data_IF_160459319727
#
_entry.id   IF_160459319727
#
_cell.length_a   1.000
_cell.length_b   1.000
_cell.length_c   1.000
_cell.angle_alpha   90.00
_cell.angle_beta   90.00
_cell.angle_gamma   90.00
#
_symmetry.space_group_name_H-M   'P 1'
#
loop_
_entity.id
_entity.type
_entity.pdbx_description
1 polymer ?
#
# COMPACT_ATOMS: atom_id res chain seq x y z
N UNK A 1 52.64 -40.51 26.55
CA UNK A 1 51.00 -39.85 27.47
C UNK A 1 50.54 -38.88 26.29
N UNK A 2 49.69 -39.17 24.99
CA UNK A 2 49.37 -38.28 24.26
C UNK A 2 47.94 -37.46 24.52
N UNK A 3 47.44 -36.40 24.63
CA UNK A 3 46.64 -35.94 25.15
C UNK A 3 45.61 -35.75 23.81
N UNK A 4 44.69 -36.64 23.72
CA UNK A 4 43.35 -36.70 22.52
C UNK A 4 42.75 -35.49 22.83
N UNK A 5 43.16 -34.59 22.00
CA UNK A 5 42.05 -33.27 22.36
C UNK A 5 41.13 -33.39 21.23
N UNK A 6 39.82 -33.40 21.45
CA UNK A 6 38.75 -33.64 20.75
C UNK A 6 38.34 -32.38 20.47
N UNK A 7 38.89 -31.92 19.72
CA UNK A 7 37.98 -31.15 18.83
C UNK A 7 36.78 -31.26 18.22
N UNK A 8 35.65 -30.67 19.27
CA UNK A 8 34.43 -30.74 18.62
C UNK A 8 34.28 -29.72 17.22
N UNK A 9 33.90 -30.72 16.09
CA UNK A 9 33.44 -29.60 15.01
C UNK A 9 32.56 -28.88 15.69
N UNK A 10 32.28 -27.48 15.25
CA UNK A 10 31.00 -26.40 15.20
C UNK A 10 29.96 -26.98 14.43
N UNK A 11 28.86 -27.38 15.02
CA UNK A 11 27.35 -28.06 14.23
C UNK A 11 27.40 -26.72 12.49
N UNK A 12 28.25 -27.49 11.89
CA UNK A 12 27.69 -26.68 10.83
C UNK A 12 26.15 -26.96 10.02
N UNK A 13 25.09 -25.48 10.88
CA UNK A 13 24.08 -25.66 10.20
C UNK A 13 24.28 -25.58 8.94
N UNK A 14 23.45 -26.35 8.36
CA UNK A 14 23.39 -25.86 6.72
C UNK A 14 22.49 -24.65 6.22
N UNK A 15 23.45 -23.94 5.51
CA UNK A 15 23.22 -22.77 5.12
C UNK A 15 21.79 -22.82 4.08
N UNK A 16 20.69 -22.58 4.94
CA UNK A 16 19.20 -22.52 3.83
C UNK A 16 19.54 -22.06 3.04
N UNK A 17 19.61 -22.55 1.71
CA UNK A 17 19.73 -22.17 0.15
C UNK A 17 18.34 -21.64 0.00
N UNK A 18 17.23 -21.90 0.36
CA UNK A 18 16.09 -21.47 0.04
C UNK A 18 15.50 -20.34 1.27
N UNK A 19 16.34 -19.62 2.10
CA UNK A 19 16.01 -18.66 2.73
C UNK A 19 15.69 -16.78 2.13
N UNK A 20 14.48 -16.47 2.57
CA UNK A 20 13.76 -15.17 1.52
C UNK A 20 13.61 -14.53 2.79
N UNK A 21 14.44 -13.79 2.66
CA UNK A 21 13.82 -12.58 4.05
C UNK A 21 12.67 -11.96 3.61
N UNK A 22 11.59 -11.26 4.22
CA UNK A 22 10.74 -10.74 3.68
C UNK A 22 11.33 -9.23 3.21
N UNK A 23 10.68 -8.48 2.17
CA UNK A 23 10.72 -7.19 2.02
C UNK A 23 10.79 -6.73 3.41
N UNK A 24 11.64 -5.44 3.38
CA UNK A 24 10.92 -4.35 4.74
C UNK A 24 9.99 -2.97 4.21
N UNK A 25 9.27 -2.69 4.99
CA UNK A 25 8.18 -1.83 4.33
C UNK A 25 8.70 -0.34 4.58
N UNK A 26 10.36 0.10 4.26
CA UNK A 26 10.53 1.18 4.64
C UNK A 26 10.58 2.21 3.53
N UNK A 27 10.90 1.18 1.96
CA UNK A 27 11.13 1.62 1.02
C UNK A 27 10.32 1.64 -0.32
N UNK A 28 9.20 2.70 -0.34
CA UNK A 28 8.28 2.71 -1.35
C UNK A 28 7.71 3.63 -2.26
N UNK A 29 7.47 3.58 -3.58
CA UNK A 29 6.93 5.02 -4.33
C UNK A 29 5.66 4.77 -4.65
N UNK A 30 5.21 5.69 -4.58
CA UNK A 30 4.19 6.18 -5.96
C UNK A 30 4.12 6.63 -7.01
N UNK A 31 3.31 6.34 -7.55
CA UNK A 31 3.40 7.13 -9.53
C UNK A 31 1.53 7.12 -9.47
N UNK A 32 1.34 8.80 -9.73
CA UNK A 32 -0.16 9.02 -10.38
C UNK A 32 -0.03 9.78 -11.18
N UNK A 33 -0.67 8.99 -12.35
CA UNK A 33 -0.67 9.61 -13.79
C UNK A 33 0.69 8.93 -14.59
N UNK A 34 1.81 8.35 -13.87
CA UNK A 34 2.86 7.86 -14.56
C UNK A 34 4.11 8.83 -13.66
N UNK A 35 4.06 9.84 -13.16
CA UNK A 35 4.91 10.97 -12.25
C UNK A 35 4.79 10.68 -10.87
N UNK A 36 6.02 10.30 -10.26
CA UNK A 36 6.59 9.93 -8.79
C UNK A 36 5.88 11.04 -7.72
N UNK A 37 4.80 10.68 -6.63
CA UNK A 37 5.27 11.27 -5.65
C UNK A 37 5.50 11.44 -4.74
N UNK A 38 6.67 12.80 -4.68
CA UNK A 38 7.34 13.15 -3.57
C UNK A 38 7.24 13.27 -1.98
N UNK A 39 8.22 12.92 -1.24
CA UNK A 39 7.93 13.24 0.28
C UNK A 39 6.71 12.38 0.79
N UNK A 40 6.04 11.33 0.59
CA UNK A 40 5.29 10.51 0.73
C UNK A 40 5.78 9.73 2.33
N UNK A 41 5.34 9.75 3.14
CA UNK A 41 5.79 9.58 4.51
C UNK A 41 5.02 7.90 4.88
N UNK A 42 3.58 7.73 4.14
CA UNK A 42 3.29 6.63 4.86
C UNK A 42 1.72 6.61 3.69
N UNK A 43 1.49 4.65 3.60
CA UNK A 43 0.93 4.27 2.71
C UNK A 43 0.20 3.47 3.52
N UNK A 44 -2.01 3.65 3.58
CA UNK A 44 -2.30 2.29 4.60
C UNK A 44 -1.98 0.95 3.49
N UNK A 45 -2.64 0.03 3.78
CA UNK A 45 -2.50 -1.65 3.62
C UNK A 45 -3.59 -1.10 2.66
N UNK A 46 -3.22 -2.02 1.51
CA UNK A 46 -4.24 -2.55 0.29
C UNK A 46 -5.05 -3.67 1.32
N UNK A 47 -6.14 -3.62 1.25
CA UNK A 47 -7.00 -4.49 1.77
C UNK A 47 -8.11 -4.85 1.19
N UNK A 48 -8.75 -5.83 0.77
CA UNK A 48 -9.61 -6.40 0.02
C UNK A 48 -10.51 -7.83 1.00
N UNK A 49 -11.81 -7.20 1.33
CA UNK A 49 -12.57 -8.23 2.10
C UNK A 49 -13.66 -8.87 0.98
N UNK A 50 -13.95 -10.17 1.43
CA UNK A 50 -15.32 -10.55 0.74
C UNK A 50 -15.91 -11.67 1.60
N UNK A 51 -17.28 -10.73 1.91
CA UNK A 51 -18.83 -10.99 2.44
C UNK A 51 -18.52 -12.79 2.42
N UNK A 52 -18.74 -13.33 3.72
CA UNK A 52 -19.17 -14.33 4.17
C UNK A 52 -20.71 -14.43 4.31
N UNK A 53 -21.38 -15.40 3.20
CA UNK A 53 -22.78 -15.98 2.93
C UNK A 53 -22.59 -17.18 3.62
N UNK A 54 -23.51 -17.00 5.13
CA UNK A 54 -23.47 -18.45 5.62
C UNK A 54 -25.09 -18.93 4.82
N UNK A 55 -25.04 -20.20 4.73
CA UNK A 55 -26.36 -21.06 4.20
C UNK A 55 -26.49 -22.56 4.45
N UNK A 56 -27.71 -22.78 5.13
CA UNK A 56 -27.95 -23.91 6.44
C UNK A 56 -29.24 -24.69 4.89
N UNK A 57 -29.41 -25.86 5.00
CA UNK A 57 -30.25 -26.63 4.21
C UNK A 57 -30.67 -27.40 5.57
N UNK A 58 -32.18 -27.67 5.69
CA UNK A 58 -32.78 -28.34 7.07
C UNK A 58 -32.64 -29.93 6.88
N UNK A 59 -31.66 -30.57 6.03
CA UNK A 59 -31.21 -31.25 6.24
C UNK A 59 -29.48 -31.18 6.52
N UNK A 60 -28.93 -30.47 6.55
CA UNK A 60 -27.85 -30.73 6.57
C UNK A 60 -27.21 -30.65 8.18
N UNK A 61 -26.13 -31.28 8.22
CA UNK A 61 -25.51 -31.70 9.67
C UNK A 61 -25.48 -30.15 10.55
N UNK A 62 -24.73 -30.44 11.97
CA UNK A 62 -24.61 -29.13 12.53
C UNK A 62 -23.71 -27.99 12.12
N UNK A 63 -23.22 -28.05 11.00
CA UNK A 63 -22.24 -27.21 10.35
C UNK A 63 -23.05 -26.41 9.25
N UNK A 64 -22.89 -24.86 9.26
CA UNK A 64 -23.25 -24.05 7.98
C UNK A 64 -21.74 -24.18 6.82
N UNK A 65 -22.85 -23.79 5.29
CA UNK A 65 -21.85 -23.85 4.54
C UNK A 65 -21.47 -22.76 4.00
N UNK A 66 -20.46 -22.15 3.83
CA UNK A 66 -20.06 -20.54 3.42
C UNK A 66 -19.78 -20.42 2.27
N UNK A 67 -19.98 -19.14 1.57
CA UNK A 67 -20.33 -19.29 0.19
C UNK A 67 -20.14 -17.91 0.33
N UNK A 68 -18.90 -17.40 -0.74
CA UNK A 68 -18.73 -15.87 -1.21
C UNK A 68 -19.79 -14.69 -1.37
N UNK A 69 -19.72 -14.02 -0.88
CA UNK A 69 -20.93 -12.58 -1.07
C UNK A 69 -20.51 -11.72 -1.95
N UNK A 70 -20.21 -10.27 -1.21
CA UNK A 70 -19.78 -9.31 -2.15
C UNK A 70 -18.07 -9.04 -1.45
N UNK A 71 -17.37 -8.70 -2.55
CA UNK A 71 -16.19 -8.05 -2.68
C UNK A 71 -16.22 -6.54 -2.76
N UNK A 72 -15.30 -5.95 -1.44
CA UNK A 72 -15.15 -4.62 -1.28
C UNK A 72 -13.50 -4.61 -1.19
N UNK A 73 -13.20 -3.31 -1.81
CA UNK A 73 -11.58 -2.88 -1.53
C UNK A 73 -11.62 -1.56 -0.40
N UNK A 74 -11.18 -1.56 0.44
CA UNK A 74 -11.08 -0.50 1.10
C UNK A 74 -10.31 0.77 1.15
N UNK A 75 -10.77 1.72 1.20
CA UNK A 75 -9.92 2.99 1.03
C UNK A 75 -8.63 2.96 1.48
N UNK A 76 -7.58 4.01 0.58
CA UNK A 76 -6.34 3.75 1.19
C UNK A 76 -6.42 5.05 1.69
N UNK A 77 -4.77 5.41 2.82
CA UNK A 77 -4.53 6.38 3.10
C UNK A 77 -3.28 7.25 2.46
N UNK A 78 -3.29 8.23 2.17
CA UNK A 78 -1.65 8.63 1.96
C UNK A 78 -1.27 9.63 2.16
N UNK A 79 -0.05 9.74 3.36
CA UNK A 79 0.41 11.00 4.49
C UNK A 79 1.88 12.03 3.44
N UNK A 80 1.90 12.58 3.67
CA UNK A 80 3.43 13.22 3.08
C UNK A 80 3.42 14.29 4.00
N UNK A 81 4.67 15.37 4.09
CA UNK A 81 5.16 16.19 4.65
C UNK A 81 4.23 17.73 3.77
N UNK A 82 3.80 18.47 4.44
CA UNK A 82 3.52 19.60 3.81
C UNK A 82 4.54 19.81 3.83
N UNK A 83 3.79 20.66 2.30
CA UNK A 83 5.29 20.99 1.03
C UNK A 83 4.59 22.04 0.23
N UNK A 84 5.21 22.87 -1.04
CA UNK A 84 4.72 23.54 -2.01
C UNK A 84 4.29 22.69 -2.95
N UNK A 85 4.09 21.42 -2.70
CA UNK A 85 3.72 20.16 -3.98
C UNK A 85 2.31 20.44 -4.11
N UNK A 86 1.21 20.95 -5.19
CA UNK A 86 0.05 20.97 -5.31
C UNK A 86 -1.07 19.54 -6.14
N UNK A 87 -0.08 18.48 -5.58
CA UNK A 87 -0.31 17.31 -6.31
C UNK A 87 -1.63 16.36 -5.37
N UNK A 88 -1.73 16.40 -4.19
CA UNK A 88 -2.40 16.42 -3.53
C UNK A 88 -4.36 17.31 -3.47
N UNK A 89 -3.86 18.37 -3.55
CA UNK A 89 -4.61 19.63 -3.75
C UNK A 89 -5.43 19.84 -4.51
N UNK A 90 -4.49 19.80 -5.98
CA UNK A 90 -5.12 19.86 -7.75
C UNK A 90 -6.14 18.60 -7.26
N UNK A 91 -5.75 16.96 -7.18
CA UNK A 91 -6.35 16.24 -7.42
C UNK A 91 -8.14 16.09 -6.39
N UNK A 92 -7.65 16.52 -5.10
CA UNK A 92 -9.00 16.54 -4.62
C UNK A 92 -10.16 17.72 -5.14
N UNK A 93 -9.71 18.76 -5.48
CA UNK A 93 -9.74 19.90 -6.16
C UNK A 93 -11.00 19.21 -7.66
N UNK A 94 -10.45 18.08 -8.31
CA UNK A 94 -11.31 17.77 -9.35
C UNK A 94 -12.41 17.11 -9.01
N UNK A 95 -12.54 16.68 -7.76
CA UNK A 95 -13.81 15.79 -7.00
C UNK A 95 -14.94 17.07 -6.93
N UNK A 96 -14.50 17.95 -5.88
CA UNK A 96 -14.96 19.35 -5.40
C UNK A 96 -13.99 20.75 -5.51
N UNK A 97 -14.83 21.85 -6.06
CA UNK A 97 -13.90 23.11 -6.23
C UNK A 97 -14.75 24.01 -5.98
N UNK A 98 -14.33 25.21 -5.11
CA UNK A 98 -15.37 26.16 -4.61
C UNK A 98 -15.45 27.24 -5.63
N UNK A 99 -14.50 27.27 -7.27
CA UNK A 99 -14.99 28.08 -8.31
C UNK A 99 -16.23 27.04 -9.05
N UNK A 100 -16.98 26.08 -7.97
CA UNK A 100 -18.33 25.68 -8.79
C UNK A 100 -17.98 24.64 -9.62
N UNK A 101 -19.63 24.23 -10.16
CA UNK A 101 -19.38 22.98 -10.73
C UNK A 101 -18.82 22.46 -11.82
N UNK A 102 -18.21 23.83 -12.86
CA UNK A 102 -17.47 24.46 -14.24
C UNK A 102 -16.44 23.87 -14.23
N UNK A 103 -15.53 24.14 -13.10
CA UNK A 103 -14.29 23.49 -12.54
C UNK A 103 -13.87 22.23 -12.39
N UNK A 104 -15.42 21.14 -11.72
CA UNK A 104 -15.20 20.12 -11.58
C UNK A 104 -14.76 18.99 -12.99
N UNK A 105 -14.26 18.21 -12.98
CA UNK A 105 -13.72 17.22 -14.00
C UNK A 105 -14.47 15.91 -13.50
N UNK A 106 -15.73 15.62 -13.73
CA UNK A 106 -16.28 14.28 -14.30
C UNK A 106 -15.21 13.08 -14.74
N UNK A 107 -14.74 13.56 -15.63
CA UNK A 107 -13.86 12.55 -16.67
C UNK A 107 -12.46 12.30 -16.03
N UNK A 108 -12.04 13.37 -15.62
CA UNK A 108 -10.26 13.21 -15.41
C UNK A 108 -10.35 12.83 -13.60
N UNK A 109 -11.02 12.96 -12.61
CA UNK A 109 -10.71 12.85 -11.44
C UNK A 109 -10.23 11.56 -11.24
N UNK A 110 -10.96 10.35 -11.89
CA UNK A 110 -10.34 9.08 -11.49
C UNK A 110 -8.90 8.75 -12.05
N UNK A 111 -8.19 8.37 -10.83
CA UNK A 111 -6.51 8.29 -11.51
C UNK A 111 -6.36 6.87 -11.33
N UNK A 112 -5.69 6.32 -11.95
CA UNK A 112 -5.11 4.69 -11.64
C UNK A 112 -3.20 5.08 -11.14
N UNK A 113 -3.41 4.70 -10.27
CA UNK A 113 -1.99 4.50 -8.73
C UNK A 113 -1.18 3.31 -8.71
N UNK A 114 0.12 3.55 -9.06
CA UNK A 114 1.43 2.28 -9.16
C UNK A 114 2.26 2.58 -7.80
N UNK A 115 1.66 1.80 -7.36
CA UNK A 115 2.18 1.33 -5.54
C UNK A 115 3.37 0.36 -5.97
N UNK A 116 4.97 1.34 -5.68
CA UNK A 116 5.79 -0.02 -6.24
C UNK A 116 7.00 -0.11 -4.49
N UNK A 117 7.07 -1.32 -4.13
CA UNK A 117 7.91 -1.59 -3.16
C UNK A 117 9.37 -1.49 -3.69
N UNK A 118 10.10 -1.31 -3.25
CA UNK A 118 11.41 -1.07 -3.06
C UNK A 118 12.64 -1.88 -2.34
N UNK A 119 13.56 -2.49 -3.06
CA UNK A 119 14.60 -3.03 -2.07
C UNK A 119 16.02 -1.98 -1.00
N UNK A 120 16.36 -2.62 -0.68
CA UNK A 120 17.29 -1.89 -0.42
C UNK A 120 18.75 -0.76 -1.37
N UNK A 121 18.31 -1.57 -2.11
CA UNK A 121 19.00 -0.82 -3.76
C UNK A 121 18.36 0.15 -4.51
N UNK A 122 16.92 0.73 -4.04
CA UNK A 122 15.98 1.47 -4.89
C UNK A 122 15.32 0.37 -5.69
N UNK A 123 15.78 -0.61 -5.86
CA UNK A 123 15.34 -1.73 -7.17
C UNK A 123 13.32 -1.97 -6.91
N UNK A 124 12.24 -1.85 -7.79
CA UNK A 124 11.44 -2.80 -7.64
C UNK A 124 11.15 -3.80 -7.49
N UNK A 125 10.62 -4.49 -6.16
CA UNK A 125 10.44 -5.70 -6.09
C UNK A 125 8.99 -5.95 -6.47
N UNK A 126 8.11 -5.08 -6.07
CA UNK A 126 6.68 -5.66 -6.31
C UNK A 126 6.08 -4.28 -6.75
N UNK A 127 5.27 -4.34 -7.76
CA UNK A 127 4.18 -3.27 -7.86
C UNK A 127 2.96 -3.92 -7.87
N UNK A 128 2.09 -3.13 -7.65
CA UNK A 128 0.77 -3.04 -7.28
C UNK A 128 -0.24 -1.72 -8.21
N UNK A 129 -1.13 -2.22 -9.41
CA UNK A 129 -1.71 -1.29 -10.09
C UNK A 129 -2.90 -0.88 -9.20
N UNK A 130 -3.46 -0.13 -8.69
CA UNK A 130 -4.64 0.25 -8.38
C UNK A 130 -5.81 1.15 -9.34
N UNK A 131 -6.79 0.64 -9.70
CA UNK A 131 -7.30 1.13 -10.36
C UNK A 131 -8.51 2.64 -10.18
N UNK A 132 -8.55 3.44 -10.69
CA UNK A 132 -9.74 4.01 -11.14
C UNK A 132 -10.09 4.60 -9.75
N UNK A 133 -9.09 5.16 -8.86
CA UNK A 133 -8.56 6.24 -7.60
C UNK A 133 -9.77 7.67 -7.78
N UNK A 134 -9.70 7.99 -6.70
CA UNK A 134 -10.74 9.05 -6.56
C UNK A 134 -10.51 9.77 -5.06
N UNK A 135 -10.23 10.75 -4.71
CA UNK A 135 -9.73 11.42 -3.38
C UNK A 135 -11.42 11.65 -2.74
N UNK A 136 -11.62 11.14 -1.75
CA UNK A 136 -12.96 10.97 -1.03
C UNK A 136 -12.62 11.98 -0.11
N UNK A 137 -11.31 12.05 0.91
CA UNK A 137 -11.01 13.33 2.19
C UNK A 137 -9.73 13.86 1.45
N UNK A 138 -9.59 15.37 2.22
CA UNK A 138 -8.70 15.59 1.64
C UNK A 138 -8.12 16.78 3.32
N UNK A 139 -7.05 16.24 3.45
CA UNK A 139 -6.44 17.08 4.81
C UNK A 139 -5.50 18.18 3.85
N UNK A 140 -5.65 19.16 4.20
CA UNK A 140 -4.43 20.44 4.09
C UNK A 140 -3.48 20.63 5.41
N UNK A 141 -4.12 20.61 5.94
CA UNK A 141 -3.36 20.92 8.09
C UNK A 141 -3.58 19.98 8.43
N UNK A 142 -2.95 19.64 9.22
CA UNK A 142 -3.09 19.06 10.87
C UNK A 142 -3.35 20.14 12.19
N UNK A 143 -4.02 19.31 12.94
CA UNK A 143 -3.83 20.68 14.01
C UNK A 143 -2.40 21.13 14.32
N UNK A 144 -2.63 22.28 14.28
CA UNK A 144 -1.47 23.29 14.50
C UNK A 144 -1.38 23.88 15.65
N UNK A 145 -0.60 23.38 16.63
CA UNK A 145 0.25 23.42 18.68
C UNK A 145 1.60 24.38 18.22
N UNK A 146 1.57 25.23 18.31
CA UNK A 146 2.98 25.92 18.38
C UNK A 146 3.71 25.66 20.24
N UNK A 147 3.46 24.42 20.91
CA UNK A 147 4.37 24.08 21.75
C UNK A 147 4.52 22.68 21.38
N UNK A 148 4.04 21.84 20.26
CA UNK A 148 4.44 20.74 19.64
C UNK A 148 5.75 20.77 18.77
N UNK A 149 6.62 20.20 18.55
CA UNK A 149 7.64 20.02 17.74
C UNK A 149 7.31 19.11 16.77
N UNK A 150 6.19 18.56 15.46
CA UNK A 150 5.68 17.76 15.31
C UNK A 150 5.54 18.70 13.78
N UNK A 151 6.06 17.59 12.84
CA UNK A 151 6.04 18.09 11.44
C UNK A 151 4.63 17.97 10.82
N UNK A 152 3.85 19.11 10.30
CA UNK A 152 2.91 18.90 9.29
C UNK A 152 2.79 18.05 8.23
N UNK A 153 1.85 17.32 8.44
CA UNK A 153 1.40 16.70 7.28
C UNK A 153 -0.38 16.69 6.50
N UNK A 154 0.06 16.35 5.84
CA UNK A 154 -0.70 16.81 4.90
C UNK A 154 -1.71 15.37 4.67
N UNK A 155 -2.96 14.72 4.39
CA UNK A 155 -3.17 13.34 4.01
C UNK A 155 -4.50 13.56 3.01
N UNK A 156 -4.33 12.38 2.15
CA UNK A 156 -5.66 12.17 1.41
C UNK A 156 -6.14 10.40 1.72
N UNK A 157 -7.46 10.62 1.70
CA UNK A 157 -7.84 9.41 1.80
C UNK A 157 -8.63 9.11 0.07
N UNK A 158 -8.28 7.81 -0.68
CA UNK A 158 -8.97 7.89 -1.90
C UNK A 158 -9.12 6.29 -1.99
N UNK A 159 -10.73 6.10 -2.45
CA UNK A 159 -11.39 5.44 -2.58
C UNK A 159 -10.73 4.55 -4.03
N UNK A 160 -11.31 3.07 -4.44
CA UNK A 160 -10.48 2.60 -5.13
C UNK A 160 -11.87 1.23 -5.92
N UNK A 161 -11.99 1.02 -7.04
CA UNK A 161 -12.77 -0.11 -7.75
C UNK A 161 -12.01 -1.17 -7.54
N UNK A 162 -10.45 -1.74 -7.01
CA UNK A 162 -9.88 -2.57 -6.98
C UNK A 162 -7.86 -2.41 -7.14
N UNK A 163 -7.32 -3.57 -7.29
CA UNK A 163 -6.09 -3.63 -7.18
C UNK A 163 -5.41 -4.70 -7.59
N UNK A 164 -4.57 -4.59 -8.62
CA UNK A 164 -4.09 -6.16 -8.44
C UNK A 164 -1.91 -5.97 -8.65
N UNK A 165 -1.56 -6.91 -8.64
CA UNK A 165 -0.03 -7.22 -8.54
C UNK A 165 0.31 -7.37 -10.27
N UNK A 166 1.26 -5.86 -10.33
CA UNK A 166 2.16 -6.46 -11.44
C UNK A 166 3.16 -7.69 -11.49
N UNK A 167 2.82 -8.37 -12.10
CA UNK A 167 3.32 -9.81 -12.18
C UNK A 167 4.26 -9.80 -13.29
N UNK A 168 4.85 -9.08 -13.91
CA UNK A 168 5.73 -8.89 -14.79
C UNK A 168 7.07 -8.10 -14.43
N UNK A 169 6.90 -7.49 -12.98
CA UNK A 169 8.06 -7.55 -12.20
C UNK A 169 8.38 -8.73 -10.94
N UNK A 170 9.25 -9.17 -11.40
CA UNK A 170 10.63 -9.94 -11.04
C UNK A 170 11.08 -9.70 -10.03
N UNK A 171 11.93 -10.77 -9.09
CA UNK A 171 12.89 -10.42 -8.40
C UNK A 171 14.14 -10.02 -8.48
N UNK A 172 14.69 -8.78 -8.20
CA UNK A 172 15.89 -8.87 -9.01
C UNK A 172 17.06 -9.53 -7.91
N UNK A 173 17.63 -10.14 -8.72
CA UNK A 173 19.22 -11.01 -8.92
C UNK A 173 19.92 -10.24 -7.91
N UNK A 174 19.89 -10.65 -6.43
CA UNK A 174 20.76 -10.15 -5.35
C UNK A 174 22.05 -10.31 -6.28
N UNK A 175 23.28 -9.45 -5.89
CA UNK A 175 24.34 -9.37 -7.06
C UNK A 175 25.49 -9.24 -5.64
#
# INVERSE_FOLDING_TARGET
>A
IDEGRWKMAAPKFPANAHRHDPYRNFKFQILIDGKPVAGLTRVSALHKITEVVEYREGGDPSSSRKLPGRTEYRPITLEQGVSHDPVFEKWANLVNNLDGDAAMSLKNFRKNIVLNLLNLQGSVVKSYMIHRCWVSEYSALPDLDANESVVAIEKIVIQNEGWERDEAVSEPTES
#
